data_IF_020166397707
#
_entry.id   IF_020166397707
#
_cell.length_a   1.000
_cell.length_b   1.000
_cell.length_c   1.000
_cell.angle_alpha   90.00
_cell.angle_beta   90.00
_cell.angle_gamma   90.00
#
_symmetry.space_group_name_H-M   'P 1'
#
loop_
_entity.id
_entity.type
_entity.pdbx_description
1 polymer ?
#
# COMPACT_ATOMS: atom_id res chain seq x y z
N UNK A 1 15.22 -13.39 10.35
CA UNK A 1 14.48 -12.51 9.72
C UNK A 1 13.70 -12.20 10.01
N UNK A 2 12.78 -11.99 11.45
CA UNK A 2 11.90 -11.17 11.73
C UNK A 2 12.54 -10.78 12.83
N UNK A 3 13.50 -10.59 13.20
CA UNK A 3 14.06 -9.69 14.43
C UNK A 3 15.02 -8.42 13.74
N UNK A 4 14.41 -8.13 13.25
CA UNK A 4 15.17 -6.27 12.67
C UNK A 4 14.80 -5.31 13.51
N UNK A 5 15.60 -4.37 13.88
CA UNK A 5 15.53 -2.97 14.50
C UNK A 5 14.41 -2.00 13.94
N UNK A 6 13.89 -2.24 12.77
CA UNK A 6 13.56 -1.37 11.86
C UNK A 6 12.09 -2.19 11.30
N UNK A 7 11.08 -3.36 11.69
CA UNK A 7 10.30 -4.27 11.55
C UNK A 7 8.86 -3.26 11.37
N UNK A 8 8.09 -4.06 10.69
CA UNK A 8 6.82 -3.49 10.48
C UNK A 8 5.80 -4.60 10.64
N UNK A 9 4.34 -4.71 10.99
CA UNK A 9 4.07 -2.65 11.41
C UNK A 9 4.12 -2.67 12.44
N UNK A 10 3.17 -1.29 12.95
CA UNK A 10 4.06 -0.58 14.32
C UNK A 10 2.77 -0.37 15.43
N UNK A 11 2.59 0.31 16.12
CA UNK A 11 1.54 0.81 16.91
C UNK A 11 2.16 2.64 16.75
N UNK A 12 1.30 3.57 16.31
CA UNK A 12 1.29 4.58 16.11
C UNK A 12 0.63 5.26 17.61
N UNK A 13 1.93 5.53 18.12
CA UNK A 13 1.38 6.17 19.46
C UNK A 13 1.34 7.88 19.42
N UNK A 14 0.37 8.18 19.10
CA UNK A 14 0.43 9.75 19.00
C UNK A 14 1.33 10.74 19.59
N UNK A 15 1.29 10.54 20.56
CA UNK A 15 1.73 11.41 21.67
C UNK A 15 3.44 11.26 21.55
N UNK A 16 3.58 9.89 20.83
CA UNK A 16 5.60 10.12 20.97
C UNK A 16 5.77 10.65 19.17
N UNK A 17 4.58 10.74 18.24
CA UNK A 17 4.84 11.36 17.15
C UNK A 17 5.31 12.59 17.33
N UNK A 18 6.71 13.04 16.25
CA UNK A 18 7.16 14.10 16.37
C UNK A 18 6.60 14.88 15.22
N UNK A 19 6.20 16.08 15.04
CA UNK A 19 5.86 17.01 13.88
C UNK A 19 7.05 17.05 13.14
N UNK A 20 7.16 17.06 12.30
CA UNK A 20 8.22 17.47 11.16
C UNK A 20 7.77 18.63 10.00
N UNK A 21 8.01 19.75 9.99
CA UNK A 21 7.40 20.73 9.47
C UNK A 21 8.26 20.97 8.23
N UNK A 22 8.98 20.33 8.25
CA UNK A 22 10.05 20.11 6.56
C UNK A 22 9.23 18.62 5.71
N UNK A 23 8.66 18.17 6.42
CA UNK A 23 8.25 17.37 5.27
C UNK A 23 6.95 17.48 4.72
N UNK A 24 6.97 17.86 3.03
CA UNK A 24 6.30 18.32 2.08
C UNK A 24 5.04 17.38 1.80
N UNK A 25 4.09 17.92 0.58
CA UNK A 25 2.88 17.11 0.74
C UNK A 25 3.45 15.83 -0.68
N UNK A 26 2.57 14.97 -0.12
CA UNK A 26 2.80 13.75 -1.37
C UNK A 26 2.23 14.26 -2.46
N UNK A 27 2.56 13.89 -3.71
CA UNK A 27 2.26 14.54 -4.83
C UNK A 27 2.22 12.73 -5.72
N UNK A 28 0.69 12.77 -5.55
CA UNK A 28 0.76 11.37 -6.73
C UNK A 28 0.10 11.55 -8.11
N UNK A 29 0.54 10.70 -8.83
CA UNK A 29 -0.10 10.80 -10.38
C UNK A 29 -0.24 9.10 -10.41
N UNK A 30 -1.59 8.61 -10.71
CA UNK A 30 -1.93 6.96 -10.97
C UNK A 30 -2.53 7.35 -11.93
N UNK A 31 -2.36 6.68 -13.30
CA UNK A 31 -3.18 6.49 -14.39
C UNK A 31 -3.71 4.70 -14.19
N UNK A 32 -5.32 4.95 -14.58
CA UNK A 32 -5.98 3.88 -14.65
C UNK A 32 -5.52 2.95 -15.87
N UNK A 33 -5.32 3.71 -16.69
CA UNK A 33 -4.49 3.28 -17.88
C UNK A 33 -3.23 1.84 -17.39
N UNK A 34 -2.63 2.01 -16.48
CA UNK A 34 -1.60 0.94 -15.99
C UNK A 34 -1.86 0.18 -15.37
N UNK A 35 -3.29 -0.11 -14.70
CA UNK A 35 -4.15 -0.97 -13.99
C UNK A 35 -4.22 -2.32 -15.29
N UNK A 36 -3.05 -3.30 -14.84
CA UNK A 36 -2.81 -5.07 -15.52
C UNK A 36 -4.06 -5.90 -15.16
N UNK A 37 -3.58 -7.03 -13.69
CA UNK A 37 -4.19 -7.50 -13.61
C UNK A 37 -4.59 -7.99 -12.64
N UNK A 38 -5.29 -8.35 -11.69
CA UNK A 38 -5.43 -9.21 -10.21
C UNK A 38 -5.28 -10.23 -10.20
N UNK A 39 -4.42 -11.13 -9.22
CA UNK A 39 -4.23 -12.09 -8.99
C UNK A 39 -4.06 -12.71 -7.39
N UNK A 40 -4.30 -13.92 -7.39
CA UNK A 40 -4.39 -14.24 -5.63
C UNK A 40 -3.20 -15.15 -5.52
N UNK A 41 -2.22 -14.61 -4.56
CA UNK A 41 -1.11 -14.71 -3.79
C UNK A 41 -0.74 -15.48 -2.84
N UNK A 42 -1.89 -15.43 -2.18
CA UNK A 42 -2.14 -17.29 -1.81
C UNK A 42 -2.67 -16.98 0.08
N UNK A 43 -1.54 -15.26 0.12
CA UNK A 43 -1.91 -14.40 1.70
C UNK A 43 -2.60 -13.40 1.51
N UNK A 44 -2.66 -12.78 0.23
CA UNK A 44 -3.39 -11.45 -0.02
C UNK A 44 -4.31 -11.73 -1.97
N UNK A 45 -4.89 -11.03 -1.90
CA UNK A 45 -4.62 -10.98 -3.77
C UNK A 45 -4.26 -9.54 -4.04
N UNK A 46 -3.18 -9.14 -5.38
CA UNK A 46 -2.62 -8.32 -5.60
C UNK A 46 -3.49 -7.28 -6.91
N UNK A 47 -3.67 -6.32 -6.90
CA UNK A 47 -3.85 -5.47 -7.91
C UNK A 47 -2.56 -5.03 -8.42
N UNK A 48 -1.96 -5.15 -9.62
CA UNK A 48 -0.82 -5.00 -10.53
C UNK A 48 -1.31 -4.10 -11.35
N UNK A 49 0.22 -2.65 -11.50
CA UNK A 49 0.19 -1.99 -12.28
C UNK A 49 1.49 -1.77 -13.04
N UNK A 50 1.84 -1.48 -14.52
CA UNK A 50 2.48 -1.04 -15.26
C UNK A 50 3.70 -0.10 -14.59
N UNK A 51 5.00 -1.17 -14.32
CA UNK A 51 5.88 -0.01 -13.90
C UNK A 51 6.71 0.53 -14.35
N UNK A 52 7.16 -0.03 -16.22
CA UNK A 52 8.08 0.33 -16.65
C UNK A 52 8.33 1.90 -17.26
N UNK A 53 7.04 2.67 -16.76
CA UNK A 53 7.84 4.34 -16.83
C UNK A 53 7.76 5.41 -16.04
N UNK A 54 7.54 6.63 -15.23
CA UNK A 54 6.56 7.25 -14.85
C UNK A 54 5.09 7.80 -15.12
N UNK A 55 4.50 6.80 -15.58
CA UNK A 55 3.19 6.86 -15.79
C UNK A 55 2.06 7.19 -14.44
N UNK A 56 2.65 5.86 -13.50
CA UNK A 56 1.94 5.94 -11.82
C UNK A 56 3.28 5.82 -11.35
N UNK A 57 3.11 7.50 -10.34
CA UNK A 57 4.18 7.67 -9.40
C UNK A 57 3.73 8.05 -8.30
N UNK A 58 4.77 8.49 -7.02
CA UNK A 58 4.30 8.94 -5.69
C UNK A 58 5.81 9.89 -6.15
N UNK A 59 5.82 11.27 -5.88
CA UNK A 59 6.65 11.73 -5.59
C UNK A 59 6.26 12.67 -3.87
N UNK A 60 7.89 13.72 -3.46
CA UNK A 60 6.97 14.50 -2.19
C UNK A 60 7.05 13.79 -1.21
N UNK A 61 6.39 14.23 0.30
CA UNK A 61 6.73 13.89 1.59
C UNK A 61 7.86 13.58 2.03
N UNK A 62 8.42 12.33 2.24
CA UNK A 62 9.23 11.96 2.85
C UNK A 62 10.22 11.43 1.41
N UNK A 63 9.85 11.37 0.64
CA UNK A 63 11.01 10.62 -0.60
C UNK A 63 11.73 11.24 -1.23
N UNK A 64 12.85 10.88 -1.56
CA UNK A 64 13.97 11.69 -1.96
C UNK A 64 14.18 11.31 -3.66
N UNK A 65 12.90 10.91 -3.83
CA UNK A 65 13.18 10.55 -5.61
C UNK A 65 11.69 9.94 -6.13
N UNK A 66 11.51 9.63 -7.33
CA UNK A 66 10.28 9.36 -7.60
C UNK A 66 10.47 7.64 -7.53
N UNK A 67 8.94 7.27 -7.45
CA UNK A 67 8.17 5.89 -7.10
C UNK A 67 7.45 5.76 -7.11
N UNK A 68 7.37 4.52 -8.25
CA UNK A 68 6.66 3.65 -9.34
C UNK A 68 5.46 2.71 -8.50
N UNK A 69 4.06 3.16 -8.37
CA UNK A 69 2.84 2.11 -8.18
C UNK A 69 3.21 1.08 -8.89
N UNK A 70 4.01 -0.60 -8.40
CA UNK A 70 3.71 -1.41 -8.59
C UNK A 70 2.24 -2.21 -8.32
N UNK A 71 1.96 -2.37 -7.31
CA UNK A 71 0.80 -3.08 -6.67
C UNK A 71 -0.47 -2.42 -5.82
N UNK A 72 -1.08 -2.76 -5.37
CA UNK A 72 -1.87 -2.24 -3.88
C UNK A 72 -2.68 -4.00 -3.53
N UNK A 73 -2.85 -4.15 -2.70
CA UNK A 73 -3.16 -5.56 -1.82
C UNK A 73 -3.56 -4.70 -0.45
N UNK A 74 -4.17 -5.80 -0.05
CA UNK A 74 -5.35 -5.56 1.50
C UNK A 74 -4.62 -6.62 2.41
N UNK A 75 -4.68 -6.10 3.71
CA UNK A 75 -4.86 -6.92 5.05
C UNK A 75 -6.09 -6.72 5.59
N UNK A 76 -6.74 -7.30 5.79
CA UNK A 76 -8.33 -8.13 6.65
C UNK A 76 -8.48 -9.20 7.81
N UNK A 77 -8.74 -8.62 9.21
CA UNK A 77 -8.98 -10.18 9.42
C UNK A 77 -10.50 -10.92 9.78
N UNK A 78 -10.89 -11.63 10.58
CA UNK A 78 -12.28 -12.81 10.33
C UNK A 78 -13.62 -11.79 11.14
N UNK A 79 -13.18 -10.54 11.60
CA UNK A 79 -13.99 -9.74 12.09
C UNK A 79 -13.91 -8.08 11.61
N UNK A 80 -15.47 -7.23 12.28
CA UNK A 80 -14.57 -6.01 11.34
C UNK A 80 -14.39 -5.17 12.22
N UNK A 81 -13.89 -5.47 13.52
CA UNK A 81 -13.48 -4.90 14.44
C UNK A 81 -11.67 -4.72 14.43
N UNK A 82 -11.09 -5.86 13.46
CA UNK A 82 -9.85 -6.10 13.71
C UNK A 82 -9.14 -6.97 12.36
N UNK A 83 -8.56 -5.82 11.37
CA UNK A 83 -7.60 -6.07 10.30
C UNK A 83 -6.28 -5.57 10.08
N UNK A 84 -6.49 -4.40 10.07
CA UNK A 84 -5.22 -3.47 9.99
C UNK A 84 -3.82 -4.43 10.69
N UNK A 85 -2.77 -4.18 10.04
CA UNK A 85 -1.67 -4.47 10.47
C UNK A 85 -1.15 -3.71 11.46
N UNK A 86 -1.19 -2.12 10.82
CA UNK A 86 -0.80 -1.05 11.91
C UNK A 86 -1.98 -0.53 12.85
N UNK A 87 -1.61 -0.34 13.74
CA UNK A 87 -2.73 -0.26 14.87
C UNK A 87 -2.31 2.07 15.19
N UNK A 88 -2.90 2.63 15.69
CA UNK A 88 -2.87 3.54 16.51
C UNK A 88 -3.38 3.80 17.82
N UNK A 89 -2.57 4.29 18.63
CA UNK A 89 -2.97 4.18 19.99
C UNK A 89 -3.35 2.90 20.71
N UNK A 90 -2.52 1.54 19.98
CA UNK A 90 -3.09 0.30 20.24
C UNK A 90 -4.93 0.18 19.72
N UNK A 91 -5.47 0.88 18.62
CA UNK A 91 -6.61 0.49 18.20
C UNK A 91 -6.27 0.09 16.67
N UNK A 92 -7.37 -0.71 16.44
CA UNK A 92 -7.02 -1.54 14.74
C UNK A 92 -8.18 -1.06 14.46
N UNK A 93 -8.09 -1.46 13.10
CA UNK A 93 -9.06 -0.75 11.82
C UNK A 93 -9.51 -2.37 11.12
N UNK A 94 -10.59 -2.24 10.49
CA UNK A 94 -11.41 -3.35 9.64
C UNK A 94 -10.59 -4.12 8.69
N UNK A 95 -9.89 -3.06 7.67
CA UNK A 95 -8.84 -3.59 6.82
C UNK A 95 -7.82 -2.43 6.68
N UNK A 96 -6.78 -2.83 6.23
CA UNK A 96 -5.59 -1.67 5.45
C UNK A 96 -5.65 -1.86 4.52
N UNK A 97 -5.29 -1.07 3.50
CA UNK A 97 -4.54 -1.36 1.92
C UNK A 97 -3.37 -0.54 1.90
N UNK A 98 -2.36 -0.82 1.35
CA UNK A 98 -1.15 -0.79 0.77
C UNK A 98 -0.75 -1.32 -0.60
N UNK A 99 -0.82 0.25 -0.79
CA UNK A 99 -0.25 0.43 -2.21
C UNK A 99 1.31 0.57 -2.09
N UNK A 100 1.95 -0.69 -2.93
CA UNK A 100 3.33 -0.35 -2.88
C UNK A 100 4.08 0.01 -3.83
N UNK A 101 5.11 0.59 -4.13
CA UNK A 101 6.19 1.89 -5.06
C UNK A 101 7.24 1.43 -4.57
N UNK A 102 8.17 1.20 -5.84
CA UNK A 102 9.33 1.03 -6.02
C UNK A 102 10.05 2.32 -6.50
N UNK A 103 11.37 2.41 -6.33
CA UNK A 103 11.76 3.72 -6.26
C UNK A 103 12.59 3.80 -8.09
N UNK A 104 12.26 4.89 -8.95
CA UNK A 104 12.32 4.58 -10.42
C UNK A 104 13.86 4.29 -10.82
N UNK A 105 14.56 5.14 -9.88
CA UNK A 105 16.11 4.34 -10.41
C UNK A 105 16.18 2.96 -10.07
N UNK A 106 16.09 2.02 -10.28
CA UNK A 106 16.26 0.57 -10.25
C UNK A 106 15.62 0.52 -11.34
N UNK A 107 16.53 0.36 -12.39
CA UNK A 107 16.57 0.04 -13.68
C UNK A 107 15.78 -1.58 -14.27
N UNK A 108 15.07 -1.08 -15.26
CA UNK A 108 13.95 -2.27 -15.87
C UNK A 108 14.58 -3.45 -16.49
N UNK A 109 15.88 -3.27 -16.35
CA UNK A 109 16.60 -4.37 -17.37
C UNK A 109 16.42 -6.07 -16.53
N UNK A 110 16.01 -6.10 -15.35
CA UNK A 110 15.59 -7.00 -14.67
C UNK A 110 14.27 -7.05 -14.07
N UNK A 111 13.43 -8.25 -14.60
CA UNK A 111 12.11 -8.60 -13.58
C UNK A 111 12.44 -8.39 -12.00
N UNK A 112 13.45 -7.93 -11.70
CA UNK A 112 13.42 -8.93 -10.50
C UNK A 112 13.64 -7.58 -9.51
N UNK A 113 12.40 -7.63 -8.58
CA UNK A 113 12.53 -6.18 -7.39
C UNK A 113 13.68 -6.51 -6.30
N UNK A 114 14.33 -7.45 -6.15
CA UNK A 114 15.44 -7.99 -5.47
C UNK A 114 16.48 -6.81 -5.15
N UNK A 115 16.91 -5.87 -6.04
CA UNK A 115 17.32 -4.50 -5.76
C UNK A 115 16.93 -3.88 -5.23
N UNK A 116 15.69 -3.49 -5.18
CA UNK A 116 14.93 -2.59 -4.18
C UNK A 116 14.56 -2.94 -3.28
N UNK A 117 14.65 -4.34 -2.96
CA UNK A 117 14.37 -5.12 -1.77
C UNK A 117 16.14 -4.86 -0.84
N UNK A 118 17.21 -4.82 -1.05
CA UNK A 118 18.22 -4.50 -0.76
C UNK A 118 18.67 -3.39 -0.28
N UNK A 119 18.08 -2.24 -0.96
CA UNK A 119 18.27 -0.51 -0.57
C UNK A 119 17.03 -0.10 0.43
N UNK A 120 17.84 0.42 1.50
CA UNK A 120 17.25 1.08 2.48
C UNK A 120 15.25 1.98 2.14
N UNK A 121 15.73 2.15 0.85
CA UNK A 121 15.03 3.49 0.28
C UNK A 121 14.39 2.56 -0.73
N UNK A 122 14.30 1.49 -0.94
CA UNK A 122 13.94 0.73 -2.04
C UNK A 122 12.60 0.81 -2.28
N UNK A 123 11.69 1.33 -1.72
CA UNK A 123 10.15 1.01 -1.34
C UNK A 123 9.94 2.09 -0.53
N UNK A 124 8.90 2.56 -1.20
CA UNK A 124 7.74 3.43 -0.78
C UNK A 124 6.11 2.80 -0.98
N UNK A 125 5.86 2.22 0.86
CA UNK A 125 4.33 2.03 0.84
C UNK A 125 3.38 3.14 1.42
N UNK A 126 2.12 3.34 0.53
CA UNK A 126 1.08 4.30 1.42
C UNK A 126 -0.04 3.28 1.97
N UNK A 127 -0.16 3.73 2.59
CA UNK A 127 -0.99 2.91 3.61
C UNK A 127 -2.07 3.76 3.78
N UNK A 128 -3.51 3.10 4.00
CA UNK A 128 -4.82 3.53 3.60
C UNK A 128 -5.49 2.76 4.83
N UNK A 129 -6.30 3.14 5.84
CA UNK A 129 -6.91 2.48 7.23
C UNK A 129 -8.42 2.11 6.59
N UNK A 130 -9.29 1.32 6.64
CA UNK A 130 -10.13 1.24 6.49
C UNK A 130 -11.37 0.64 7.29
N UNK A 131 -12.27 1.50 7.77
CA UNK A 131 -13.20 1.56 9.13
C UNK A 131 -14.90 1.28 7.76
N UNK A 132 -15.43 0.84 8.90
CA UNK A 132 -17.29 0.69 8.37
C UNK A 132 -17.62 2.18 8.08
N UNK A 133 -18.86 2.32 7.36
CA UNK A 133 -19.34 3.20 6.77
C UNK A 133 -20.12 3.10 5.48
N UNK A 134 -19.91 3.71 5.04
CA UNK A 134 -20.76 3.92 3.65
C UNK A 134 -19.78 3.00 2.97
N UNK A 135 -20.97 2.43 1.76
CA UNK A 135 -20.00 1.46 0.92
C UNK A 135 -19.02 2.27 -0.08
N UNK A 136 -17.84 2.35 -0.37
CA UNK A 136 -17.14 2.58 -1.34
C UNK A 136 -16.90 1.69 -2.84
N UNK A 137 -18.32 2.66 -3.63
CA UNK A 137 -18.22 1.95 -4.77
C UNK A 137 -17.11 1.61 -5.96
N UNK A 138 -16.12 2.29 -5.90
CA UNK A 138 -15.09 1.77 -6.47
C UNK A 138 -14.16 0.55 -6.27
N UNK A 139 -14.58 0.20 -5.03
CA UNK A 139 -14.04 -1.20 -4.65
C UNK A 139 -15.18 -2.38 -5.22
N UNK A 140 -16.37 -1.96 -5.53
CA UNK A 140 -16.88 -3.06 -6.51
C UNK A 140 -16.79 -3.46 -7.41
N UNK A 141 -16.08 -3.29 -7.99
CA UNK A 141 -15.41 -3.60 -9.53
C UNK A 141 -14.13 -4.55 -9.10
N UNK A 142 -12.99 -4.69 -7.59
CA UNK A 142 -11.94 -5.11 -7.19
C UNK A 142 -12.71 -6.27 -7.02
N UNK A 143 -13.89 -6.18 -6.01
CA UNK A 143 -14.40 -7.69 -5.47
C UNK A 143 -15.23 -8.60 -6.50
N UNK A 144 -15.83 -7.59 -7.69
CA UNK A 144 -16.00 -8.70 -8.60
C UNK A 144 -15.13 -9.56 -9.22
N UNK A 145 -14.09 -9.00 -9.29
CA UNK A 145 -13.06 -9.69 -10.16
C UNK A 145 -12.26 -10.60 -8.98
N UNK A 146 -12.43 -10.53 -8.01
CA UNK A 146 -12.48 -11.61 -6.67
C UNK A 146 -12.83 -13.03 -7.36
N UNK A 147 -13.82 -12.90 -8.05
CA UNK A 147 -14.69 -13.95 -8.44
C UNK A 147 -13.99 -15.35 -8.89
N UNK A 148 -12.87 -14.26 -9.83
CA UNK A 148 -12.34 -15.30 -10.97
C UNK A 148 -10.89 -15.54 -10.48
N UNK A 149 -10.72 -15.04 -8.96
CA UNK A 149 -9.31 -15.14 -8.34
C UNK A 149 -8.89 -15.76 -7.02
N UNK A 150 -10.46 -16.98 -7.06
CA UNK A 150 -10.64 -17.47 -5.49
C UNK A 150 -9.70 -18.33 -5.15
N UNK A 151 -8.62 -18.80 -5.50
CA UNK A 151 -7.39 -19.11 -5.04
C UNK A 151 -6.01 -19.19 -5.68
N UNK A 152 -5.36 -19.69 -4.96
CA UNK A 152 -3.77 -19.24 -4.74
C UNK A 152 -3.08 -19.43 -5.84
N UNK A 153 -3.23 -18.32 -7.14
CA UNK A 153 -2.03 -18.72 -8.05
C UNK A 153 -2.82 -18.22 -9.09
N UNK A 154 -4.10 -18.31 -8.86
CA UNK A 154 -5.03 -17.68 -9.92
C UNK A 154 -4.74 -16.06 -10.29
N UNK A 155 -4.89 -15.79 -11.79
CA UNK A 155 -5.06 -14.64 -12.05
C UNK A 155 -5.75 -14.26 -13.18
N UNK A 156 -6.87 -12.99 -13.36
CA UNK A 156 -7.45 -12.42 -14.52
C UNK A 156 -6.90 -11.36 -14.97
N UNK A 157 -7.18 -10.84 -16.13
CA UNK A 157 -7.50 -9.49 -16.87
C UNK A 157 -8.15 -8.59 -15.87
N UNK A 158 -7.59 -7.57 -14.77
CA UNK A 158 -8.31 -6.13 -14.73
C UNK A 158 -7.56 -5.42 -14.74
N UNK A 159 -8.23 -4.31 -15.77
CA UNK A 159 -7.60 -2.66 -16.55
C UNK A 159 -8.68 -1.51 -15.54
N UNK A 160 -8.07 -0.71 -16.42
CA UNK A 160 -8.99 0.62 -15.96
C UNK A 160 -9.51 0.91 -14.32
N UNK A 161 -8.69 0.14 -13.36
CA UNK A 161 -9.00 0.55 -12.16
C UNK A 161 -8.14 2.17 -11.94
N UNK A 162 -8.90 3.37 -11.62
CA UNK A 162 -8.08 4.02 -10.72
C UNK A 162 -8.33 4.03 -9.45
N UNK A 163 -6.92 3.74 -8.72
CA UNK A 163 -6.53 3.72 -7.58
C UNK A 163 -6.05 4.90 -6.96
N UNK A 164 -6.13 5.78 -7.08
CA UNK A 164 -6.53 7.22 -6.48
C UNK A 164 -8.04 7.07 -5.47
N UNK A 165 -8.90 6.41 -6.27
CA UNK A 165 -10.25 6.26 -5.34
C UNK A 165 -9.82 5.37 -3.85
N UNK A 166 -8.68 4.79 -3.86
CA UNK A 166 -8.42 4.18 -2.64
C UNK A 166 -7.84 5.30 -1.63
N UNK A 167 -7.71 6.82 -2.43
CA UNK A 167 -7.23 7.35 -1.45
C UNK A 167 -8.09 8.45 -0.55
N UNK A 168 -7.90 8.55 0.56
CA UNK A 168 -8.97 9.59 1.85
C UNK A 168 -8.84 11.37 1.19
N UNK A 169 -9.12 11.92 1.40
CA UNK A 169 -9.96 13.46 1.24
C UNK A 169 -8.85 14.30 1.72
N UNK A 170 -8.28 13.85 2.86
CA UNK A 170 -7.08 14.43 3.76
C UNK A 170 -6.07 13.68 3.22
N UNK A 171 -4.67 14.11 2.79
CA UNK A 171 -3.15 13.88 2.61
C UNK A 171 -2.88 13.85 3.38
N UNK A 172 -3.10 13.84 5.26
CA UNK A 172 -2.20 14.11 6.21
C UNK A 172 -2.02 12.77 6.43
N UNK A 173 -0.34 12.59 6.56
CA UNK A 173 0.27 11.29 7.18
C UNK A 173 1.14 11.30 8.29
N UNK A 174 1.76 10.06 8.73
CA UNK A 174 2.79 9.58 9.70
C UNK A 174 3.58 8.73 8.47
N UNK A 175 4.75 8.75 8.60
CA UNK A 175 6.26 8.24 8.32
C UNK A 175 6.95 7.89 9.01
N UNK A 176 7.86 6.36 8.57
CA UNK A 176 8.88 5.69 9.16
C UNK A 176 9.61 5.06 8.18
N UNK A 177 10.95 4.75 8.47
CA UNK A 177 11.72 3.59 7.57
C UNK A 177 11.11 1.93 8.88
N UNK A 178 10.74 1.46 7.84
CA UNK A 178 10.38 -0.11 8.08
C UNK A 178 10.70 -1.20 7.36
N UNK A 179 10.24 -2.00 7.30
CA UNK A 179 10.20 -3.35 6.64
C UNK A 179 8.59 -3.80 5.80
N UNK A 180 8.86 -4.61 4.88
CA UNK A 180 7.28 -5.62 4.18
C UNK A 180 7.07 -6.48 5.84
N UNK A 181 5.44 -6.51 6.03
CA UNK A 181 4.68 -6.80 6.82
C UNK A 181 4.97 -8.73 6.50
N UNK A 182 5.28 -9.15 5.42
CA UNK A 182 5.37 -9.92 4.70
C UNK A 182 6.88 -10.78 4.37
N UNK A 183 6.87 -12.25 4.16
CA UNK A 183 8.19 -12.53 3.74
C UNK A 183 8.65 -11.89 2.26
N UNK A 184 9.84 -11.51 2.40
CA UNK A 184 10.88 -12.06 3.34
C UNK A 184 11.47 -10.49 4.39
N UNK A 185 10.52 -9.75 4.95
CA UNK A 185 10.70 -8.86 5.66
C UNK A 185 12.04 -8.09 5.70
N UNK A 186 12.05 -7.26 4.08
CA UNK A 186 13.40 -6.82 4.41
C UNK A 186 13.42 -5.56 4.45
N UNK A 187 13.69 -4.82 5.38
CA UNK A 187 13.60 -3.27 5.86
C UNK A 187 14.21 -2.29 4.69
N UNK A 188 13.53 -2.38 3.62
CA UNK A 188 13.33 -1.18 2.43
C UNK A 188 12.45 -0.49 2.36
N UNK A 189 11.46 -0.49 3.21
CA UNK A 189 10.18 0.51 3.10
C UNK A 189 10.17 1.43 4.19
N UNK A 190 9.84 2.77 3.00
CA UNK A 190 9.34 3.98 3.42
C UNK A 190 7.98 3.46 3.96
N UNK A 191 7.46 3.96 4.79
CA UNK A 191 6.16 3.65 5.15
C UNK A 191 5.57 5.25 4.95
N UNK A 192 4.53 5.39 4.56
CA UNK A 192 3.17 6.68 4.33
C UNK A 192 1.98 6.61 4.96
N UNK A 193 1.62 6.22 6.18
CA UNK A 193 0.47 6.11 6.62
C UNK A 193 -0.52 6.84 6.97
N UNK A 194 -1.67 7.55 5.79
CA UNK A 194 -2.69 8.66 5.55
C UNK A 194 -3.37 8.38 7.20
N UNK A 195 -3.63 9.39 7.64
CA UNK A 195 -4.50 9.56 8.63
C UNK A 195 -5.84 9.62 8.62
N UNK A 196 -6.62 9.84 7.45
CA UNK A 196 -7.57 9.63 7.45
C UNK A 196 -7.72 8.36 6.64
N UNK A 197 -8.99 7.58 7.18
CA UNK A 197 -9.49 6.85 6.83
C UNK A 197 -10.57 6.95 5.97
N UNK A 198 -10.74 5.62 4.83
CA UNK A 198 -11.52 5.31 3.94
C UNK A 198 -12.57 4.68 4.68
N UNK A 199 -13.77 4.79 4.21
CA UNK A 199 -15.01 3.34 4.82
C UNK A 199 -15.37 2.64 3.36
N UNK A 200 -16.06 1.62 4.08
CA UNK A 200 -16.33 0.76 3.55
C UNK A 200 -17.82 -0.05 4.44
N UNK A 201 -18.37 -0.84 3.24
CA UNK A 201 -19.62 -1.53 3.83
C UNK A 201 -19.48 -2.77 4.41
N UNK A 202 -19.95 -3.57 5.10
CA UNK A 202 -19.82 -4.71 5.93
C UNK A 202 -19.75 -6.00 5.40
N UNK A 203 -20.88 -5.96 3.86
CA UNK A 203 -21.09 -6.35 2.37
C UNK A 203 -19.59 -6.62 1.96
#
# INVERSE_FOLDING_TARGET
VANGDRQSPIDIKTNEVKKDASLGLLQITWKPSTCKEIVNVGHSFHVNFEDKDNQSVLTGGPLTGTYRLRQFHFHWGQSDEQGSEHTVDGRKYASEVESMKKKSSFQNKYSNVAEAFDKPDGLAIVTVFLKLGLCNENLKSVLKALDSVKTKGKKAPFSDFDPSSLLPKSMDYWTYNGSLTHPPLHESVIWIILKEPITISSE
#
